data_IF_671342802707
#
_entry.id   IF_671342802707
#
_cell.length_a   1.000
_cell.length_b   1.000
_cell.length_c   1.000
_cell.angle_alpha   90.00
_cell.angle_beta   90.00
_cell.angle_gamma   90.00
#
_symmetry.space_group_name_H-M   'P 1'
#
loop_
_entity.id
_entity.type
_entity.pdbx_description
1 polymer ?
#
# COMPACT_ATOMS: atom_id res chain seq x y z
N UNK A 1 -20.91 0.34 0.92
CA UNK A 1 -19.71 0.64 1.17
C UNK A 1 -18.41 -0.12 1.16
N UNK A 2 -17.80 0.23 0.51
CA UNK A 2 -16.56 -0.68 0.12
C UNK A 2 -15.39 -1.24 1.64
N UNK A 3 -15.68 -0.01 2.83
CA UNK A 3 -14.98 -0.23 3.98
C UNK A 3 -14.94 -1.54 4.76
N UNK A 4 -14.36 -2.05 5.42
CA UNK A 4 -14.13 -3.06 6.37
C UNK A 4 -14.48 -4.00 5.44
N UNK A 5 -15.05 -4.46 3.94
CA UNK A 5 -15.34 -5.91 3.50
C UNK A 5 -13.90 -6.39 2.84
N UNK A 6 -14.37 -7.87 3.26
CA UNK A 6 -13.20 -8.88 3.10
C UNK A 6 -12.82 -8.73 1.51
N UNK A 7 -11.73 -9.68 1.07
CA UNK A 7 -11.46 -9.53 -0.64
C UNK A 7 -12.62 -10.80 -1.17
N UNK A 8 -13.65 -11.30 -0.76
CA UNK A 8 -14.15 -12.31 -1.19
C UNK A 8 -15.40 -10.97 -1.16
N UNK A 9 -15.91 -10.17 -0.49
CA UNK A 9 -16.91 -9.63 -0.61
C UNK A 9 -16.64 -7.87 -2.12
N UNK A 10 -15.31 -8.18 -1.35
CA UNK A 10 -15.01 -6.87 -2.72
C UNK A 10 -15.11 -8.17 -4.41
N UNK A 11 -14.65 -9.21 -4.44
CA UNK A 11 -14.53 -9.85 -5.78
C UNK A 11 -16.20 -10.16 -6.05
N UNK A 12 -16.84 -10.58 -5.05
CA UNK A 12 -18.36 -10.29 -5.65
C UNK A 12 -19.01 -9.15 -5.74
N UNK A 13 -18.86 -8.03 -5.07
CA UNK A 13 -19.16 -6.72 -5.54
C UNK A 13 -18.34 -6.72 -6.95
N UNK A 14 -17.05 -7.10 -7.34
CA UNK A 14 -16.83 -6.55 -8.92
C UNK A 14 -17.81 -7.77 -9.60
N UNK A 15 -17.90 -8.94 -9.82
CA UNK A 15 -18.41 -9.42 -10.19
C UNK A 15 -19.56 -9.75 -10.61
N UNK A 16 -20.65 -8.81 -9.33
CA UNK A 16 -22.33 -8.29 -9.98
C UNK A 16 -21.98 -7.12 -10.80
N UNK A 17 -20.74 -6.25 -10.86
CA UNK A 17 -20.79 -5.31 -12.04
C UNK A 17 -20.61 -3.66 -10.53
N UNK A 18 -20.94 -4.12 -9.33
CA UNK A 18 -21.57 -3.07 -8.47
C UNK A 18 -20.48 -1.86 -8.47
N UNK A 19 -18.71 -2.82 -8.39
CA UNK A 19 -17.45 -1.95 -8.45
C UNK A 19 -17.13 -2.56 -9.35
N UNK A 20 -15.66 -1.44 -9.69
CA UNK A 20 -14.42 -1.75 -10.75
C UNK A 20 -13.05 -1.70 -9.92
N UNK A 21 -12.42 -2.50 -10.21
CA UNK A 21 -11.15 -2.09 -9.54
C UNK A 21 -10.56 -0.82 -9.73
N UNK A 22 -10.67 0.31 -10.86
CA UNK A 22 -10.45 1.60 -10.60
C UNK A 22 -11.36 2.26 -9.94
N UNK A 23 -12.29 2.01 -9.47
CA UNK A 23 -12.56 2.50 -8.44
C UNK A 23 -12.66 1.96 -7.07
N UNK A 24 -12.11 0.96 -6.62
CA UNK A 24 -11.84 0.73 -5.66
C UNK A 24 -10.38 1.12 -5.21
N UNK A 25 -9.34 1.51 -5.95
CA UNK A 25 -8.02 1.82 -6.52
C UNK A 25 -8.11 3.43 -5.61
N UNK A 26 -8.96 4.20 -6.85
CA UNK A 26 -9.29 5.68 -6.77
C UNK A 26 -10.25 5.67 -5.12
N UNK A 27 -11.02 4.79 -4.68
CA UNK A 27 -11.28 5.39 -3.28
C UNK A 27 -10.36 4.90 -2.21
N UNK A 28 -9.42 3.76 -1.90
CA UNK A 28 -8.40 4.17 -1.46
C UNK A 28 -7.27 5.14 -1.32
N UNK A 29 -6.88 5.30 -2.93
CA UNK A 29 -6.02 5.90 -3.04
C UNK A 29 -6.61 7.62 -2.72
N UNK A 30 -8.01 8.20 -2.72
CA UNK A 30 -8.37 9.29 -2.14
C UNK A 30 -8.76 9.21 -0.73
N UNK A 31 -8.68 8.01 -0.10
CA UNK A 31 -8.62 8.01 1.25
C UNK A 31 -7.56 8.44 1.79
N UNK A 32 -6.32 7.69 1.50
CA UNK A 32 -5.24 7.92 1.78
C UNK A 32 -4.58 9.47 2.17
N UNK A 33 -4.79 10.02 0.77
CA UNK A 33 -4.74 11.61 0.87
C UNK A 33 -5.33 12.51 2.12
N UNK A 34 -6.74 11.88 2.15
CA UNK A 34 -7.64 13.05 2.55
C UNK A 34 -7.53 12.48 4.20
N UNK A 35 -6.64 11.59 4.65
CA UNK A 35 -6.37 11.40 5.77
C UNK A 35 -5.19 11.84 6.68
N UNK A 36 -4.39 11.47 5.23
CA UNK A 36 -3.21 11.90 5.58
C UNK A 36 -2.60 13.62 5.43
N UNK A 37 -3.60 14.59 4.60
CA UNK A 37 -3.35 16.12 4.71
C UNK A 37 -4.81 16.51 5.82
N UNK A 38 -5.07 15.87 6.74
CA UNK A 38 -6.02 15.91 8.06
C UNK A 38 -4.97 16.24 9.13
N UNK A 39 -4.83 17.80 9.44
CA UNK A 39 -4.13 17.73 10.62
C UNK A 39 -4.36 17.07 12.18
N UNK A 40 -5.76 16.34 12.38
CA UNK A 40 -6.48 15.57 13.04
C UNK A 40 -6.34 14.38 13.34
N UNK A 41 -5.61 13.55 11.53
CA UNK A 41 -6.78 12.62 11.25
C UNK A 41 -4.73 11.61 10.80
N UNK A 42 -4.32 12.73 10.43
CA UNK A 42 -2.64 11.60 9.92
C UNK A 42 -2.74 10.83 10.71
N UNK A 43 -1.81 9.72 9.99
CA UNK A 43 -0.81 8.50 10.76
C UNK A 43 0.30 8.23 10.43
N UNK A 44 0.93 8.95 9.07
CA UNK A 44 1.96 8.89 8.61
C UNK A 44 2.84 7.46 8.45
N UNK A 45 0.76 6.76 7.71
CA UNK A 45 1.04 5.86 6.89
C UNK A 45 1.95 5.54 5.91
N UNK A 46 1.92 5.91 5.05
CA UNK A 46 2.38 5.86 3.61
C UNK A 46 3.42 6.61 3.36
N UNK A 47 4.60 5.83 2.99
CA UNK A 47 6.03 6.93 2.35
C UNK A 47 5.97 7.29 0.90
N UNK A 48 4.87 6.91 -0.05
CA UNK A 48 5.06 6.76 -1.08
C UNK A 48 3.80 6.13 -1.92
N UNK A 49 2.97 7.40 -2.84
CA UNK A 49 1.67 6.50 -3.91
C UNK A 49 2.67 5.97 -4.91
N UNK A 50 1.76 4.88 -5.36
CA UNK A 50 2.34 4.29 -6.91
C UNK A 50 1.21 5.20 -7.76
N UNK A 51 1.62 6.49 -8.58
CA UNK A 51 0.99 7.08 -9.65
C UNK A 51 0.93 6.41 -10.76
N UNK A 52 0.59 5.18 -11.03
CA UNK A 52 0.07 4.22 -12.29
C UNK A 52 -0.94 2.95 -11.52
N UNK A 53 -0.91 3.60 -10.39
CA UNK A 53 -1.84 2.03 -9.68
C UNK A 53 -3.53 2.09 -10.35
N UNK A 54 -4.10 3.57 -10.18
CA UNK A 54 -5.16 3.58 -11.29
C UNK A 54 -5.37 3.24 -12.88
N UNK A 55 -4.17 3.63 -13.41
CA UNK A 55 -4.23 3.09 -14.65
C UNK A 55 -3.85 1.31 -14.64
N UNK A 56 -3.56 0.88 -13.62
CA UNK A 56 -3.03 -0.15 -13.69
C UNK A 56 -4.51 -1.34 -13.83
N UNK A 57 -5.15 -0.65 -12.21
CA UNK A 57 -6.53 -0.83 -12.00
C UNK A 57 -7.80 -1.34 -13.13
N UNK A 58 -7.44 -0.10 -13.94
CA UNK A 58 -8.27 -0.04 -15.27
C UNK A 58 -7.77 -0.85 -15.98
N UNK A 59 -6.60 -0.86 -16.50
CA UNK A 59 -6.40 -2.69 -17.26
C UNK A 59 -6.92 -3.69 -16.80
N UNK A 60 -6.84 -4.09 -15.60
CA UNK A 60 -7.10 -5.22 -14.93
C UNK A 60 -8.51 -5.40 -15.18
N UNK A 61 -9.47 -4.21 -15.40
CA UNK A 61 -11.21 -4.40 -15.51
C UNK A 61 -11.23 -4.34 -17.30
N UNK A 62 -10.34 -4.18 -17.71
CA UNK A 62 -10.06 -4.35 -19.52
C UNK A 62 -9.76 -5.71 -19.49
N UNK A 63 -9.16 -6.56 -18.68
CA UNK A 63 -8.69 -7.56 -19.08
C UNK A 63 -9.94 -8.84 -18.25
N UNK A 64 -10.40 -8.40 -16.95
CA UNK A 64 -11.72 -9.31 -16.89
C UNK A 64 -13.08 -8.76 -17.53
N UNK A 65 -13.27 -7.43 -18.73
CA UNK A 65 -14.65 -7.80 -19.48
C UNK A 65 -14.43 -8.01 -20.32
N UNK A 66 -12.79 -8.63 -21.23
CA UNK A 66 -12.22 -9.26 -22.38
C UNK A 66 -13.00 -10.62 -22.32
N UNK A 67 -13.72 -11.18 -21.27
CA UNK A 67 -13.72 -12.79 -20.42
C UNK A 67 -12.28 -13.22 -20.65
N UNK A 68 -11.38 -13.05 -20.38
CA UNK A 68 -10.04 -13.57 -20.25
C UNK A 68 -9.75 -14.40 -19.32
N UNK A 69 -9.62 -15.47 -19.07
CA UNK A 69 -9.74 -16.43 -17.98
C UNK A 69 -9.43 -16.28 -16.90
N UNK A 70 -9.67 -14.97 -16.19
CA UNK A 70 -9.23 -14.28 -14.69
C UNK A 70 -8.91 -15.42 -13.59
N UNK A 71 -8.17 -16.03 -14.05
CA UNK A 71 -7.99 -17.44 -13.16
C UNK A 71 -8.38 -17.08 -11.98
N UNK A 72 -9.07 -17.70 -11.03
CA UNK A 72 -9.72 -17.88 -9.60
C UNK A 72 -9.00 -17.43 -8.52
N UNK A 73 -8.27 -16.17 -9.15
CA UNK A 73 -7.05 -15.47 -7.93
C UNK A 73 -7.92 -15.02 -7.17
N UNK A 74 -7.54 -14.90 -6.07
CA UNK A 74 -8.69 -13.95 -5.20
C UNK A 74 -8.02 -12.24 -4.78
N UNK A 75 -6.11 -12.42 -5.42
CA UNK A 75 -5.76 -11.05 -5.16
C UNK A 75 -6.15 -10.21 -6.54
N UNK A 76 -6.37 -10.97 -7.70
CA UNK A 76 -6.69 -9.85 -8.89
C UNK A 76 -7.74 -8.32 -8.19
N UNK A 77 -7.12 -7.56 -9.26
CA UNK A 77 -7.66 -6.24 -8.70
C UNK A 77 -7.19 -5.70 -7.31
N UNK A 78 -7.07 -6.77 -6.32
CA UNK A 78 -7.02 -5.96 -4.77
C UNK A 78 -5.62 -4.91 -4.24
N UNK A 79 -5.99 -4.12 -4.28
CA UNK A 79 -4.99 -2.95 -4.14
C UNK A 79 -4.08 -3.32 -2.52
N UNK A 80 -2.82 -3.58 -2.53
CA UNK A 80 -1.87 -3.89 -1.66
C UNK A 80 -0.32 -3.00 -1.56
N UNK A 81 -0.45 -2.91 -0.29
CA UNK A 81 0.69 -1.83 0.24
C UNK A 81 1.98 -2.73 0.58
N UNK A 82 3.10 -2.17 0.04
CA UNK A 82 4.27 -3.10 0.51
C UNK A 82 5.14 -2.01 1.41
N UNK A 83 5.80 -3.30 2.75
CA UNK A 83 6.72 -2.30 3.30
C UNK A 83 7.85 -1.55 2.22
N UNK A 84 8.08 -0.58 3.00
CA UNK A 84 9.31 0.26 2.20
C UNK A 84 10.57 -0.42 2.17
N UNK A 85 10.64 -1.36 3.01
CA UNK A 85 12.03 -2.43 2.68
C UNK A 85 12.06 -3.63 1.46
N UNK A 86 10.58 -3.42 1.38
CA UNK A 86 10.19 -4.67 -0.24
C UNK A 86 10.31 -3.75 -1.47
N UNK A 87 11.51 -4.60 -2.42
CA UNK A 87 11.81 -3.81 -3.68
C UNK A 87 10.07 -3.76 -4.52
N UNK A 88 10.06 -2.58 -5.41
CA UNK A 88 9.28 -2.79 -6.28
C UNK A 88 9.88 -1.67 -7.50
N UNK A 89 9.76 -1.82 -8.68
CA UNK A 89 10.77 -1.14 -9.61
C UNK A 89 9.81 0.19 -9.77
N UNK A 90 8.42 0.33 -9.59
CA UNK A 90 7.90 1.72 -10.05
C UNK A 90 8.21 2.70 -9.33
N UNK A 91 8.81 2.23 -7.68
CA UNK A 91 9.00 3.33 -6.54
C UNK A 91 10.39 2.95 -6.05
N UNK A 92 10.70 4.30 -5.22
CA UNK A 92 12.31 3.50 -4.15
C UNK A 92 11.86 2.95 -3.06
N UNK A 93 12.81 2.08 -3.22
CA UNK A 93 13.04 1.16 -1.80
C UNK A 93 14.00 1.70 -0.64
N UNK A 94 13.11 2.40 0.26
CA UNK A 94 14.50 2.98 1.08
C UNK A 94 15.03 2.86 2.71
N UNK A 95 13.38 1.93 2.95
CA UNK A 95 14.17 1.46 4.10
C UNK A 95 13.30 2.40 4.83
N UNK A 96 12.91 3.32 4.32
CA UNK A 96 12.54 4.60 5.36
C UNK A 96 13.88 6.14 5.58
N UNK A 97 15.09 5.25 5.05
CA UNK A 97 16.25 6.20 5.28
C UNK A 97 16.42 7.14 3.91
N UNK A 98 16.74 8.62 4.49
CA UNK A 98 16.89 9.45 3.87
C UNK A 98 18.05 9.09 2.68
N UNK A 99 18.97 8.75 2.86
CA UNK A 99 20.23 7.76 1.96
C UNK A 99 19.94 7.23 1.24
N UNK A 100 18.62 6.67 0.90
CA UNK A 100 18.55 5.64 -0.23
C UNK A 100 17.02 6.38 -0.88
N UNK A 101 16.87 7.64 -0.84
CA UNK A 101 15.57 8.34 -1.70
C UNK A 101 14.98 7.72 -2.97
N UNK A 102 16.61 7.61 -3.68
CA UNK A 102 16.95 7.11 -4.85
C UNK A 102 17.04 6.03 -5.61
N UNK A 103 16.70 4.83 -4.61
CA UNK A 103 17.27 3.72 -4.37
C UNK A 103 16.29 2.62 -5.26
N UNK A 104 16.09 2.92 -6.39
CA UNK A 104 15.08 2.02 -7.38
C UNK A 104 15.86 0.50 -7.56
N UNK A 105 15.18 -0.08 -6.93
CA UNK A 105 15.52 -1.71 -6.91
C UNK A 105 14.61 -2.44 -7.62
N UNK A 106 15.26 -3.26 -8.68
CA UNK A 106 13.91 -4.24 -9.06
C UNK A 106 12.98 -4.56 -8.37
N UNK A 107 11.75 -5.82 -8.91
CA UNK A 107 10.91 -6.24 -7.78
C UNK A 107 11.77 -6.62 -6.70
N UNK A 108 11.20 -7.10 -5.32
CA UNK A 108 11.42 -8.45 -4.70
C UNK A 108 10.38 -9.59 -5.15
N UNK A 109 11.15 -10.66 -5.18
CA UNK A 109 10.19 -12.16 -5.35
C UNK A 109 8.54 -12.00 -5.33
N UNK A 110 8.19 -11.53 -3.50
CA UNK A 110 6.99 -11.28 -3.11
C UNK A 110 6.12 -10.55 -4.07
N UNK A 111 6.97 -9.28 -4.82
CA UNK A 111 6.47 -8.15 -5.68
C UNK A 111 5.93 -8.71 -6.77
N UNK A 112 7.07 -9.67 -7.47
CA UNK A 112 6.79 -10.33 -8.92
C UNK A 112 5.28 -11.31 -8.74
N UNK A 113 5.21 -12.12 -7.44
CA UNK A 113 4.17 -12.97 -6.89
C UNK A 113 2.51 -12.38 -7.12
N UNK A 114 3.25 -10.91 -6.40
CA UNK A 114 2.00 -10.08 -6.23
C UNK A 114 1.68 -9.72 -7.56
N UNK A 115 1.89 -9.06 -8.37
CA UNK A 115 1.64 -8.78 -9.73
C UNK A 115 1.50 -9.77 -11.06
N UNK A 116 1.99 -10.95 -10.85
CA UNK A 116 1.58 -12.24 -11.49
C UNK A 116 0.19 -12.45 -11.19
N UNK A 117 -0.31 -12.22 -9.97
CA UNK A 117 -1.16 -12.84 -9.21
C UNK A 117 -2.51 -11.60 -9.50
N UNK A 118 -2.04 -10.24 -10.20
CA UNK A 118 -2.64 -9.17 -10.64
C UNK A 118 -3.05 -8.37 -9.15
N UNK A 119 -2.48 -8.11 -8.30
CA UNK A 119 -2.58 -7.53 -7.45
C UNK A 119 -2.35 -6.40 -8.21
N UNK A 120 -2.91 -4.92 -7.21
CA UNK A 120 -2.54 -3.29 -7.61
C UNK A 120 -1.84 -3.13 -6.46
N UNK A 121 -0.31 -2.81 -6.90
CA UNK A 121 0.21 -2.35 -5.81
C UNK A 121 -0.13 -0.61 -6.03
N UNK A 122 -0.60 -0.40 -4.63
CA UNK A 122 -0.84 0.96 -3.99
C UNK A 122 0.31 2.07 -3.88
N UNK A 123 1.38 1.46 -3.48
CA UNK A 123 2.24 2.31 -2.86
C UNK A 123 3.49 1.43 -1.85
N UNK A 124 4.30 2.17 -0.92
CA UNK A 124 5.16 2.08 0.06
C UNK A 124 4.76 2.14 1.34
N UNK A 125 4.63 1.40 2.20
CA UNK A 125 3.93 1.65 3.19
C UNK A 125 5.80 2.58 4.74
N UNK A 126 5.07 3.30 5.65
CA UNK A 126 6.08 3.51 6.30
C UNK A 126 6.58 2.43 7.27
N UNK A 127 7.57 2.61 7.47
CA UNK A 127 8.37 1.38 8.78
C UNK A 127 9.33 2.04 9.59
N UNK A 128 9.76 1.29 10.81
CA UNK A 128 10.40 2.22 11.59
C UNK A 128 11.83 1.67 10.90
N UNK A 129 12.97 2.86 11.05
CA UNK A 129 13.79 3.01 10.01
C UNK A 129 14.93 1.85 10.07
N UNK A 130 15.20 0.92 8.93
CA UNK A 130 16.04 -0.08 8.97
C UNK A 130 15.68 -1.37 10.14
N UNK A 131 14.61 -1.33 10.36
CA UNK A 131 13.87 -2.01 11.78
C UNK A 131 14.80 -1.78 12.79
N UNK A 132 15.18 -0.76 13.04
CA UNK A 132 16.07 -0.08 14.14
C UNK A 132 17.23 -0.68 14.92
N UNK A 133 17.58 -1.00 13.28
CA UNK A 133 19.40 -1.81 13.75
C UNK A 133 19.96 -1.02 13.47
N UNK A 134 20.15 0.57 13.25
CA UNK A 134 20.92 1.87 13.48
C UNK A 134 20.39 2.59 14.62
N UNK A 135 19.24 2.22 15.60
CA UNK A 135 18.33 3.40 16.85
C UNK A 135 17.86 2.59 17.35
N UNK A 136 18.80 2.33 18.27
CA UNK A 136 17.86 1.37 19.82
C UNK A 136 17.15 2.38 20.40
N UNK A 137 16.79 3.42 20.40
CA UNK A 137 16.08 3.96 20.91
C UNK A 137 15.01 5.29 20.31
N UNK A 138 15.14 5.16 18.98
CA UNK A 138 14.01 5.22 18.31
C UNK A 138 12.42 4.81 18.40
N UNK A 139 11.48 5.80 18.57
CA UNK A 139 10.19 5.09 18.47
C UNK A 139 9.59 4.61 17.70
N UNK A 140 8.99 3.84 17.94
CA UNK A 140 8.34 2.62 16.62
C UNK A 140 8.00 3.24 15.83
N UNK A 141 7.68 2.99 14.53
CA UNK A 141 7.12 3.71 13.56
C UNK A 141 7.46 4.94 12.95
N UNK A 142 9.33 5.13 13.22
CA UNK A 142 9.73 6.59 12.86
C UNK A 142 10.83 5.92 11.81
N UNK A 143 10.90 6.95 10.81
CA UNK A 143 11.85 6.86 9.86
C UNK A 143 11.96 8.37 9.10
N UNK A 144 13.06 8.63 9.02
CA UNK A 144 14.10 10.07 8.13
C UNK A 144 13.30 10.48 7.03
N UNK A 145 12.49 8.94 6.46
CA UNK A 145 11.44 9.84 5.55
C UNK A 145 10.38 9.97 5.36
N UNK A 146 9.36 9.44 6.37
CA UNK A 146 8.22 8.80 6.19
C UNK A 146 7.74 9.61 7.53
N UNK A 147 8.81 10.04 8.65
CA UNK A 147 8.83 10.72 9.90
C UNK A 147 7.55 9.56 10.78
N UNK A 148 7.19 10.08 12.01
CA UNK A 148 6.65 9.10 13.00
C UNK A 148 5.34 8.64 12.50
N UNK A 149 5.30 7.32 12.34
CA UNK A 149 3.79 6.66 12.07
C UNK A 149 3.12 6.47 13.39
N UNK A 150 1.66 7.23 13.18
CA UNK A 150 1.07 7.37 14.40
C UNK A 150 -0.11 5.88 14.14
N UNK A 151 -0.30 5.91 16.23
CA UNK A 151 -1.66 4.97 15.98
C UNK A 151 -2.88 5.50 15.94
N UNK A 152 -3.83 4.56 15.01
CA UNK A 152 -4.69 5.51 14.62
C UNK A 152 -6.03 5.38 15.76
N UNK A 153 -5.42 4.06 17.07
CA UNK A 153 -6.48 4.25 18.14
C UNK A 153 -6.51 5.41 19.30
N UNK A 154 -4.89 5.69 19.19
CA UNK A 154 -4.42 7.03 20.00
C UNK A 154 -3.29 7.16 19.49
N UNK A 155 -3.03 8.43 18.67
CA UNK A 155 -1.98 9.20 18.29
C UNK A 155 -0.39 9.37 18.94
N UNK A 156 -1.26 9.53 20.35
CA UNK A 156 0.06 9.94 21.02
C UNK A 156 0.04 9.33 22.14
N UNK A 157 -0.91 8.24 22.58
CA UNK A 157 -1.17 7.58 23.53
C UNK A 157 -0.42 6.49 23.33
N UNK A 158 -0.80 5.68 22.20
CA UNK A 158 0.14 4.19 21.90
C UNK A 158 1.15 4.23 20.65
N UNK A 159 1.73 3.16 21.11
CA UNK A 159 2.83 2.97 19.90
C UNK A 159 2.46 2.21 18.93
N UNK A 160 2.80 2.88 17.70
CA UNK A 160 2.43 1.61 16.64
C UNK A 160 2.83 0.06 16.47
N UNK A 161 3.72 -0.31 17.38
CA UNK A 161 4.83 -1.92 16.81
C UNK A 161 5.47 -1.42 16.05
N UNK A 162 6.19 -2.88 15.57
CA UNK A 162 6.90 -2.49 14.08
C UNK A 162 7.69 -3.67 14.01
N UNK A 163 8.65 -3.46 13.53
CA UNK A 163 9.27 -2.61 12.45
C UNK A 163 8.02 -2.24 11.03
N UNK A 164 7.42 -3.20 10.98
CA UNK A 164 5.84 -2.79 10.17
C UNK A 164 4.92 -1.88 10.42
N UNK A 165 4.68 -0.55 10.08
CA UNK A 165 4.19 0.55 11.61
C UNK A 165 3.29 1.25 10.47
N UNK A 166 3.76 0.70 8.97
CA UNK A 166 2.03 1.88 8.15
C UNK A 166 1.57 1.43 8.33
#
# INVERSE_FOLDING_TARGET
>A
AIMEKSILEIQEAVSSGELSYEELVTFYIYRIRKMESDDERFINGIISLNPNAINRARQLDEIRESGAEVANNLIFGIPVLLKDNIGFEGLPTTAGAFALNRNYSGNAYVTDRLIEGGAVILGKANLSEWAYFFCRDCPSGYSALGGQTLNPYGRFDFGTGGSSSG
#
